data_IF_347258938794
#
_entry.id   IF_347258938794
#
_cell.length_a   1.000
_cell.length_b   1.000
_cell.length_c   1.000
_cell.angle_alpha   90.00
_cell.angle_beta   90.00
_cell.angle_gamma   90.00
#
_symmetry.space_group_name_H-M   'P 1'
#
loop_
_entity.id
_entity.type
_entity.pdbx_description
1 polymer ?
#
# COMPACT_ATOMS: atom_id res chain seq x y z
N UNK A 1 7.11 -0.46 9.59
CA UNK A 1 6.12 0.36 9.36
C UNK A 1 6.14 0.39 7.40
N UNK A 2 5.09 1.26 6.61
CA UNK A 2 5.18 1.98 5.46
C UNK A 2 6.31 2.84 5.73
N UNK A 3 6.82 3.52 4.72
CA UNK A 3 7.12 5.06 4.45
C UNK A 3 6.38 5.91 4.68
N UNK A 4 6.84 7.19 5.29
CA UNK A 4 4.82 8.01 5.47
C UNK A 4 5.05 8.11 7.33
N UNK A 5 4.43 6.89 7.80
CA UNK A 5 3.90 6.44 8.61
C UNK A 5 4.35 7.02 9.95
N UNK A 6 5.26 7.34 10.06
CA UNK A 6 6.54 7.59 11.33
C UNK A 6 7.05 9.20 10.77
N UNK A 7 5.83 10.17 10.54
CA UNK A 7 6.99 11.60 10.43
C UNK A 7 7.10 12.45 11.31
N UNK A 8 7.45 12.42 11.84
CA UNK A 8 7.85 13.94 13.14
C UNK A 8 6.76 14.64 13.09
N UNK A 9 6.25 15.23 12.09
CA UNK A 9 4.75 16.16 11.82
C UNK A 9 3.68 15.81 12.54
N UNK A 10 3.39 14.52 13.06
CA UNK A 10 2.66 14.23 13.77
C UNK A 10 2.88 12.87 14.64
N UNK A 11 4.09 12.12 15.07
CA UNK A 11 4.54 11.32 15.90
C UNK A 11 4.94 12.06 17.37
N UNK A 12 5.53 13.26 17.07
CA UNK A 12 5.99 14.32 18.26
C UNK A 12 5.18 14.61 19.01
N UNK A 13 4.13 15.12 18.98
CA UNK A 13 2.86 15.30 19.70
C UNK A 13 2.39 14.07 20.77
N UNK A 14 2.81 13.10 20.19
CA UNK A 14 2.77 11.61 21.15
C UNK A 14 3.65 11.26 21.63
N UNK A 15 4.94 11.45 21.32
CA UNK A 15 6.32 11.54 22.19
C UNK A 15 6.09 12.43 23.15
N UNK A 16 5.79 13.42 23.36
CA UNK A 16 5.90 14.80 23.86
C UNK A 16 4.86 14.14 25.61
N UNK A 17 3.93 13.86 24.78
CA UNK A 17 2.20 13.93 25.76
C UNK A 17 2.47 12.47 26.40
N UNK A 18 3.61 11.27 26.07
CA UNK A 18 3.51 10.06 26.56
C UNK A 18 4.82 9.80 27.38
N UNK A 19 6.08 10.68 27.06
CA UNK A 19 7.30 10.64 27.65
C UNK A 19 8.20 9.59 26.93
N UNK A 20 8.18 9.33 25.74
CA UNK A 20 8.50 8.47 25.02
C UNK A 20 9.17 8.55 23.37
N UNK A 21 9.87 7.82 22.85
CA UNK A 21 10.04 8.22 21.54
C UNK A 21 9.66 6.75 20.72
N UNK A 22 9.15 7.74 19.51
CA UNK A 22 8.60 6.74 18.23
C UNK A 22 10.13 6.63 17.43
N UNK A 23 10.32 5.37 16.93
CA UNK A 23 11.94 4.76 16.34
C UNK A 23 10.87 3.99 15.35
N UNK A 24 10.99 4.51 14.25
CA UNK A 24 10.48 3.52 12.83
C UNK A 24 11.45 3.32 12.23
N UNK A 25 11.29 1.80 11.86
CA UNK A 25 11.98 0.96 10.51
C UNK A 25 10.73 0.88 9.81
N UNK A 26 11.88 1.23 8.54
CA UNK A 26 10.35 1.07 6.92
C UNK A 26 11.20 0.03 6.23
N UNK A 27 9.73 -0.58 5.69
CA UNK A 27 10.14 -1.93 4.61
C UNK A 27 9.27 -1.48 3.33
N UNK A 28 9.72 -1.68 2.41
CA UNK A 28 9.78 -2.09 0.82
C UNK A 28 8.44 -3.01 0.20
N UNK A 29 8.20 -3.79 1.21
CA UNK A 29 7.09 -4.54 0.82
C UNK A 29 6.17 -5.41 1.85
N UNK A 30 5.33 -5.65 1.62
CA UNK A 30 4.52 -6.91 2.54
C UNK A 30 5.52 -8.34 2.78
N UNK A 31 6.62 -8.68 1.94
CA UNK A 31 6.99 -10.28 2.40
C UNK A 31 8.38 -9.83 3.32
N UNK A 32 8.74 -8.29 3.12
CA UNK A 32 10.33 -7.92 3.77
C UNK A 32 9.72 -7.76 5.36
N UNK A 33 8.41 -7.32 5.17
CA UNK A 33 7.73 -7.47 7.38
C UNK A 33 7.29 -9.04 7.49
N UNK A 34 7.03 -9.78 7.12
CA UNK A 34 6.89 -11.26 7.29
C UNK A 34 8.03 -11.76 7.23
N UNK A 35 9.52 -11.40 6.76
CA UNK A 35 10.77 -12.20 7.05
C UNK A 35 11.75 -11.50 7.83
N UNK A 36 11.45 -10.43 8.28
CA UNK A 36 11.25 -9.61 9.32
C UNK A 36 10.77 -10.47 10.54
N UNK A 37 9.51 -10.43 11.16
CA UNK A 37 8.85 -11.24 11.91
C UNK A 37 9.17 -12.86 12.20
N UNK A 38 9.44 -13.32 10.85
CA UNK A 38 9.70 -14.60 11.00
C UNK A 38 11.15 -15.18 11.55
N UNK A 39 12.10 -13.92 11.26
CA UNK A 39 13.74 -13.89 11.19
C UNK A 39 14.00 -13.89 12.56
N UNK A 40 13.11 -13.94 13.78
CA UNK A 40 13.76 -13.35 14.73
C UNK A 40 13.63 -12.25 15.46
N UNK A 41 13.43 -11.02 14.68
CA UNK A 41 13.30 -9.74 14.78
C UNK A 41 12.06 -9.23 15.04
N UNK A 42 10.72 -9.93 15.65
CA UNK A 42 9.36 -9.63 16.41
C UNK A 42 9.96 -8.91 16.90
N UNK A 43 10.63 -8.83 18.12
CA UNK A 43 10.80 -8.33 19.74
C UNK A 43 10.78 -6.63 19.31
N UNK A 44 11.88 -6.63 18.53
CA UNK A 44 12.66 -5.09 18.14
C UNK A 44 11.07 -3.89 17.43
N UNK A 45 10.05 -5.07 17.43
CA UNK A 45 9.20 -3.88 16.83
C UNK A 45 7.95 -4.20 17.78
N UNK A 46 7.47 -2.90 18.06
CA UNK A 46 5.46 -3.06 19.37
C UNK A 46 4.25 -3.08 18.52
N UNK A 47 4.75 -1.89 17.49
CA UNK A 47 3.78 -1.58 16.30
C UNK A 47 4.29 -1.99 14.70
N UNK A 48 3.35 -3.01 14.26
CA UNK A 48 3.38 -2.77 12.82
C UNK A 48 2.35 -2.30 11.58
N UNK A 49 2.53 -2.12 10.54
CA UNK A 49 1.55 -1.88 9.63
C UNK A 49 1.92 -2.26 8.32
N UNK A 50 0.86 -3.98 8.73
CA UNK A 50 1.00 -4.82 7.53
C UNK A 50 -0.50 -4.46 6.24
N UNK A 51 -0.10 -4.72 4.89
CA UNK A 51 -1.40 -4.54 4.12
C UNK A 51 -2.14 -5.68 4.62
N UNK A 52 -3.29 -5.49 4.04
CA UNK A 52 -4.11 -6.81 3.54
C UNK A 52 -3.93 -8.08 3.45
N UNK A 53 -2.90 -8.25 2.64
CA UNK A 53 -2.07 -9.54 1.91
C UNK A 53 -1.54 -10.41 2.91
N UNK A 54 -1.12 -9.77 4.06
CA UNK A 54 -0.59 -10.65 4.58
C UNK A 54 -0.80 -10.12 6.05
N UNK A 55 -1.78 -9.28 6.89
CA UNK A 55 -2.34 -9.46 7.86
C UNK A 55 -3.42 -10.55 8.65
N UNK A 56 -4.01 -10.97 7.84
CA UNK A 56 -4.44 -12.36 8.01
C UNK A 56 -3.49 -13.25 8.76
N UNK A 57 -2.73 -13.69 7.65
CA UNK A 57 -1.61 -14.66 7.95
C UNK A 57 -0.48 -14.20 9.14
N UNK A 58 -0.09 -13.14 9.21
CA UNK A 58 0.53 -12.13 10.39
C UNK A 58 -0.49 -12.79 12.31
N UNK A 59 -1.55 -12.56 12.06
CA UNK A 59 -2.60 -13.28 13.34
C UNK A 59 -2.99 -14.22 13.64
N UNK A 60 -2.93 -15.01 12.31
CA UNK A 60 -2.63 -16.35 12.47
C UNK A 60 -1.49 -17.29 12.63
N UNK A 61 -0.53 -16.49 12.39
CA UNK A 61 0.89 -17.33 13.14
C UNK A 61 1.05 -17.05 14.78
N UNK A 62 0.38 -16.42 14.97
CA UNK A 62 0.40 -15.66 16.48
C UNK A 62 1.91 -14.40 16.59
N UNK A 63 2.09 -13.88 15.39
CA UNK A 63 2.91 -12.95 15.57
C UNK A 63 2.32 -11.76 16.06
N UNK A 64 0.94 -11.46 16.05
CA UNK A 64 -0.04 -10.20 16.47
C UNK A 64 -0.70 -10.40 17.61
N UNK A 65 -0.69 -9.46 18.52
CA UNK A 65 -1.41 -9.70 19.77
C UNK A 65 -2.78 -9.10 19.34
N UNK A 66 -4.13 -9.86 20.20
CA UNK A 66 -5.41 -9.12 19.68
C UNK A 66 -5.20 -8.45 20.96
N UNK A 67 -6.49 -7.44 20.06
CA UNK A 67 -6.62 -5.82 20.81
C UNK A 67 -7.81 -6.24 21.53
N UNK A 68 -7.33 -5.23 22.60
CA UNK A 68 -8.83 -4.41 23.74
C UNK A 68 -8.99 -3.23 23.17
N UNK A 69 -10.04 -3.70 21.89
CA UNK A 69 -10.74 -1.91 21.66
C UNK A 69 -11.43 -0.93 22.77
N UNK A 70 -11.44 -1.86 24.12
CA UNK A 70 -12.29 -0.64 25.09
C UNK A 70 -10.99 0.66 25.34
N UNK A 71 -9.68 0.39 25.12
CA UNK A 71 -8.54 1.01 24.63
C UNK A 71 -8.51 1.91 23.39
N UNK A 72 -9.06 1.77 22.64
CA UNK A 72 -8.85 2.08 21.61
C UNK A 72 -10.38 2.62 21.04
N UNK A 73 -10.87 3.50 21.65
CA UNK A 73 -12.53 3.72 21.66
C UNK A 73 -13.11 4.62 20.18
N UNK A 74 -11.68 5.16 19.41
CA UNK A 74 -11.91 5.46 18.14
C UNK A 74 -12.11 4.94 16.81
N UNK A 75 -11.56 3.77 17.22
CA UNK A 75 -12.14 2.54 16.46
C UNK A 75 -13.37 1.82 15.62
N UNK A 76 -14.45 2.94 16.99
CA UNK A 76 -15.91 2.90 16.50
C UNK A 76 -16.20 3.98 14.69
N UNK A 77 -15.43 4.96 14.76
CA UNK A 77 -15.85 5.86 14.05
C UNK A 77 -14.79 5.47 12.75
N UNK A 78 -14.11 4.36 12.52
CA UNK A 78 -13.22 4.43 11.49
C UNK A 78 -14.59 3.68 10.29
N UNK A 79 -14.24 3.64 8.83
CA UNK A 79 -14.83 3.11 7.59
C UNK A 79 -15.80 2.13 8.55
N UNK A 80 -16.88 2.03 8.08
CA UNK A 80 -17.33 0.61 8.74
C UNK A 80 -17.48 -0.32 7.74
N UNK A 81 -17.36 0.11 6.33
CA UNK A 81 -16.63 -0.88 5.06
C UNK A 81 -15.15 -1.71 5.67
N UNK A 82 -14.18 -0.98 5.80
CA UNK A 82 -13.28 -1.22 6.44
C UNK A 82 -13.06 -2.17 7.36
N UNK A 83 -14.35 -1.52 8.78
CA UNK A 83 -14.28 -2.38 9.43
C UNK A 83 -14.79 -3.65 9.30
N UNK A 84 -15.50 -4.06 8.80
CA UNK A 84 -16.24 -5.14 8.27
C UNK A 84 -15.56 -5.81 7.81
N UNK A 85 -14.40 -5.87 7.02
CA UNK A 85 -13.63 -6.91 6.09
C UNK A 85 -13.38 -7.49 7.06
N UNK A 86 -13.06 -9.19 6.91
CA UNK A 86 -12.55 -10.18 8.31
C UNK A 86 -11.13 -10.08 8.28
N UNK A 87 -10.22 -9.27 7.76
CA UNK A 87 -8.62 -9.18 7.33
C UNK A 87 -7.74 -9.53 8.41
N UNK A 88 -8.35 -8.71 9.72
CA UNK A 88 -7.52 -8.60 10.72
C UNK A 88 -8.78 -9.38 11.88
N UNK A 89 -9.44 -9.88 11.74
CA UNK A 89 -10.48 -10.69 12.71
C UNK A 89 -10.52 -12.65 12.44
N UNK A 90 -9.90 -12.66 13.21
CA UNK A 90 -9.61 -14.20 13.70
C UNK A 90 -10.40 -14.81 15.30
N UNK A 91 -10.89 -16.02 15.18
CA UNK A 91 -11.63 -16.71 16.12
C UNK A 91 -12.45 -15.56 17.03
N UNK A 92 -13.30 -14.38 16.48
CA UNK A 92 -14.01 -13.65 16.76
C UNK A 92 -13.25 -11.93 17.59
N UNK A 93 -12.07 -12.44 17.67
CA UNK A 93 -10.62 -11.42 17.90
C UNK A 93 -10.18 -10.44 17.13
N UNK A 94 -9.82 -9.30 17.09
CA UNK A 94 -9.34 -8.19 16.24
C UNK A 94 -8.30 -8.13 16.49
N UNK A 95 -6.75 -8.06 15.84
CA UNK A 95 -5.61 -8.34 15.68
C UNK A 95 -5.49 -7.14 15.40
N UNK A 96 -6.25 -5.95 14.35
CA UNK A 96 -5.35 -4.77 13.44
C UNK A 96 -6.58 -3.26 13.42
N UNK A 97 -6.32 -2.28 13.42
CA UNK A 97 -7.10 -1.52 13.33
C UNK A 97 -7.02 -0.65 11.63
N UNK A 98 -7.70 -0.51 11.05
CA UNK A 98 -7.73 -0.32 9.40
C UNK A 98 -7.26 1.18 9.90
N UNK A 99 -6.20 1.76 8.95
CA UNK A 99 -5.40 2.97 9.34
C UNK A 99 -5.64 3.54 8.37
N UNK A 100 -4.60 3.53 6.94
CA UNK A 100 -4.84 4.05 5.91
C UNK A 100 -4.97 3.35 4.65
N UNK A 101 -5.43 3.63 3.30
CA UNK A 101 -5.82 2.74 1.88
C UNK A 101 -5.71 3.51 0.77
N UNK A 102 -5.30 3.16 0.34
CA UNK A 102 -5.19 3.80 -1.28
C UNK A 102 -5.16 2.58 -2.86
N UNK A 103 -4.86 3.19 -3.83
CA UNK A 103 -4.44 2.39 -5.26
C UNK A 103 -2.95 2.02 -5.21
N UNK A 104 -2.78 1.49 -5.94
CA UNK A 104 -1.46 0.97 -7.08
C UNK A 104 -1.96 2.42 -8.50
N UNK A 105 -1.52 3.49 -8.41
CA UNK A 105 -2.10 4.35 -10.04
C UNK A 105 -0.88 3.68 -10.62
N UNK A 106 -1.31 4.16 -11.58
CA UNK A 106 -0.09 4.46 -13.49
C UNK A 106 -0.13 5.97 -12.66
N UNK A 107 1.50 6.00 -12.47
CA UNK A 107 2.10 7.55 -12.32
C UNK A 107 2.67 7.53 -13.59
N UNK A 108 2.76 9.47 -14.56
CA UNK A 108 3.09 9.50 -15.47
C UNK A 108 3.48 11.20 -15.56
N UNK A 109 4.75 11.36 -16.14
CA UNK A 109 5.29 12.72 -16.17
C UNK A 109 4.43 13.47 -17.31
N UNK A 110 3.17 14.41 -16.59
CA UNK A 110 2.45 15.43 -17.37
C UNK A 110 3.28 16.35 -18.83
N UNK A 111 4.46 16.44 -18.49
CA UNK A 111 5.11 17.01 -19.60
C UNK A 111 5.48 15.96 -20.73
N UNK A 112 5.51 14.82 -20.32
CA UNK A 112 5.51 13.73 -21.57
C UNK A 112 3.65 13.14 -22.42
N UNK A 113 2.81 13.40 -21.35
CA UNK A 113 1.58 12.87 -21.19
C UNK A 113 0.57 14.20 -21.14
N UNK A 114 0.53 14.75 -22.56
CA UNK A 114 -0.82 15.81 -22.00
C UNK A 114 -1.99 15.58 -22.16
N UNK A 115 -2.17 14.21 -22.11
CA UNK A 115 -3.31 13.46 -21.30
C UNK A 115 -3.24 12.18 -21.18
N UNK A 116 -4.01 12.14 -19.60
CA UNK A 116 -3.63 10.73 -18.90
C UNK A 116 -3.53 9.68 -19.95
N UNK A 117 -2.77 8.66 -19.51
CA UNK A 117 -2.74 7.37 -19.87
C UNK A 117 -3.74 6.64 -19.64
N UNK A 118 -4.97 6.06 -20.02
CA UNK A 118 -6.14 4.98 -19.33
C UNK A 118 -5.92 3.91 -19.67
N UNK A 119 -5.32 2.77 -19.85
CA UNK A 119 -4.70 1.47 -19.77
C UNK A 119 -3.34 1.26 -19.05
N UNK A 120 -2.81 0.30 -18.33
CA UNK A 120 -1.65 -0.44 -17.90
C UNK A 120 -0.89 -0.65 -19.26
N UNK A 121 -1.25 -0.93 -20.56
CA UNK A 121 -0.30 -1.27 -21.74
C UNK A 121 0.55 -0.57 -22.31
N UNK A 122 0.10 0.57 -21.47
CA UNK A 122 1.32 1.99 -21.67
C UNK A 122 2.44 1.60 -21.65
N UNK A 123 2.64 0.92 -20.56
CA UNK A 123 3.75 0.13 -20.23
C UNK A 123 5.00 -0.59 -20.59
N UNK A 124 3.87 -1.72 -21.67
CA UNK A 124 4.22 -2.45 -23.09
C UNK A 124 4.44 -1.95 -24.19
N UNK A 125 4.33 -0.50 -24.23
CA UNK A 125 4.77 0.51 -25.75
C UNK A 125 6.24 0.22 -25.45
N UNK A 126 6.63 0.30 -27.15
CA UNK A 126 8.29 0.12 -27.15
C UNK A 126 8.90 1.48 -27.38
N UNK A 127 8.05 2.28 -27.47
CA UNK A 127 8.45 3.92 -27.64
C UNK A 127 9.16 4.03 -25.74
N UNK A 128 8.55 3.48 -24.98
CA UNK A 128 9.13 3.79 -23.73
C UNK A 128 10.10 2.65 -23.35
N UNK A 129 11.04 2.25 -24.23
CA UNK A 129 12.11 2.05 -23.82
C UNK A 129 13.36 2.15 -23.26
N UNK A 130 13.49 1.64 -21.60
CA UNK A 130 13.96 2.31 -20.69
C UNK A 130 13.34 3.69 -19.64
N UNK A 131 12.18 3.32 -20.24
CA UNK A 131 11.55 4.68 -19.77
C UNK A 131 10.46 4.49 -18.29
N UNK A 132 10.17 3.14 -17.94
CA UNK A 132 9.53 2.43 -17.16
C UNK A 132 9.93 2.01 -16.37
N UNK A 133 9.03 2.19 -14.97
CA UNK A 133 9.38 1.92 -13.43
C UNK A 133 8.26 0.84 -12.88
N UNK A 134 8.82 -0.22 -12.41
CA UNK A 134 7.57 -1.07 -11.57
C UNK A 134 8.38 -1.47 -10.53
N UNK A 135 6.99 -1.92 -9.37
CA UNK A 135 7.44 -1.63 -8.28
C UNK A 135 7.81 -3.33 -7.69
N UNK A 136 8.63 -3.76 -6.48
CA UNK A 136 9.63 -4.80 -6.56
C UNK A 136 8.23 -5.90 -5.28
N UNK A 137 7.33 -5.53 -5.93
CA UNK A 137 6.28 -6.54 -4.99
C UNK A 137 5.16 -7.29 -5.87
N UNK A 138 4.53 -8.37 -5.34
CA UNK A 138 3.59 -9.03 -6.35
C UNK A 138 2.29 -8.01 -6.71
N UNK A 139 2.23 -6.81 -6.47
CA UNK A 139 0.92 -5.64 -7.27
C UNK A 139 1.89 -5.99 -8.47
N UNK A 140 3.00 -5.88 -8.53
CA UNK A 140 3.36 -6.01 -10.35
C UNK A 140 3.11 -7.18 -10.79
N UNK A 141 2.49 -8.38 -10.46
CA UNK A 141 2.06 -9.77 -11.04
C UNK A 141 0.73 -9.49 -11.04
N UNK A 142 -0.02 -8.78 -10.12
CA UNK A 142 -1.36 -8.67 -10.38
C UNK A 142 -1.89 -7.71 -11.66
N UNK A 143 -0.97 -6.56 -11.75
CA UNK A 143 -1.04 -5.74 -12.52
C UNK A 143 -0.95 -6.65 -14.27
N UNK A 144 -0.16 -7.24 -14.60
CA UNK A 144 -0.10 -7.91 -15.28
C UNK A 144 -1.26 -9.32 -15.85
N UNK A 145 -1.31 -9.38 -14.59
CA UNK A 145 -3.07 -10.79 -14.63
C UNK A 145 -3.92 -9.63 -14.85
N UNK A 146 -4.40 -8.42 -14.50
CA UNK A 146 -5.34 -7.85 -14.56
C UNK A 146 -5.52 -7.30 -16.47
N UNK A 147 -4.74 -7.06 -16.93
CA UNK A 147 -4.22 -7.22 -18.50
C UNK A 147 -4.43 -8.14 -19.19
N UNK A 148 -4.33 -9.72 -18.48
CA UNK A 148 -4.76 -10.38 -19.09
C UNK A 148 -5.82 -10.55 -18.64
N UNK A 149 -7.15 -10.35 -18.41
CA UNK A 149 -7.94 -10.93 -17.93
C UNK A 149 -8.44 -11.46 -16.87
N UNK A 150 -7.44 -11.98 -16.10
CA UNK A 150 -7.70 -12.77 -15.27
C UNK A 150 -8.49 -12.21 -13.70
N UNK A 151 -8.63 -11.47 -14.17
CA UNK A 151 -9.76 -10.34 -12.57
C UNK A 151 -11.38 -10.64 -12.99
N UNK A 152 -11.43 -11.02 -14.58
CA UNK A 152 -13.03 -11.32 -14.56
C UNK A 152 -13.22 -12.76 -14.66
N UNK A 153 -14.45 -12.91 -14.33
CA UNK A 153 -15.22 -12.26 -13.73
C UNK A 153 -15.86 -11.64 -12.19
N UNK A 154 -14.26 -12.51 -11.08
CA UNK A 154 -14.27 -12.39 -10.10
C UNK A 154 -12.71 -11.70 -9.61
N UNK A 155 -13.01 -10.50 -9.67
CA UNK A 155 -11.22 -9.85 -8.76
C UNK A 155 -10.57 -10.51 -8.13
N UNK A 156 -11.40 -11.37 -7.26
CA UNK A 156 -10.30 -12.11 -6.07
C UNK A 156 -9.27 -13.39 -6.48
N UNK A 157 -9.89 -13.80 -7.91
CA UNK A 157 -9.07 -14.60 -9.00
C UNK A 157 -7.25 -13.87 -9.03
N UNK A 158 -7.23 -12.68 -8.86
CA UNK A 158 -5.98 -12.14 -8.76
C UNK A 158 -4.89 -12.83 -7.53
N UNK A 159 -5.60 -13.35 -6.73
CA UNK A 159 -5.07 -13.73 -5.26
C UNK A 159 -5.05 -15.22 -5.55
N UNK A 160 -4.96 -15.50 -6.87
CA UNK A 160 -5.66 -17.47 -6.44
C UNK A 160 -5.11 -17.95 -7.92
N UNK A 161 -4.23 -17.13 -8.80
CA UNK A 161 -3.90 -17.77 -10.13
C UNK A 161 -3.54 -19.08 -9.84
N UNK A 162 -3.71 -20.58 -11.08
CA UNK A 162 -3.56 -21.45 -11.23
C UNK A 162 -2.11 -21.49 -11.66
N UNK A 163 -1.21 -22.26 -12.21
CA UNK A 163 0.15 -22.56 -12.55
C UNK A 163 0.19 -21.95 -14.05
N UNK A 164 -0.79 -22.06 -14.75
CA UNK A 164 -0.78 -21.79 -16.50
C UNK A 164 -0.91 -20.26 -16.28
N UNK A 165 -1.88 -19.24 -15.47
CA UNK A 165 -1.87 -18.49 -15.49
C UNK A 165 -0.94 -17.54 -15.39
N UNK A 166 -0.44 -17.90 -14.00
CA UNK A 166 1.20 -17.53 -13.60
C UNK A 166 2.16 -17.75 -14.43
N UNK A 167 2.43 -18.68 -15.55
CA UNK A 167 3.32 -18.85 -16.28
C UNK A 167 3.16 -18.21 -17.36
N UNK A 168 1.48 -17.12 -17.78
CA UNK A 168 1.14 -16.71 -18.72
C UNK A 168 1.35 -14.72 -18.60
N UNK A 169 1.04 -14.84 -16.89
CA UNK A 169 1.66 -13.61 -16.70
C UNK A 169 3.29 -13.46 -16.76
N UNK A 170 4.13 -14.28 -16.11
CA UNK A 170 5.54 -14.30 -16.01
C UNK A 170 5.56 -14.11 -17.76
N UNK A 171 5.38 -14.32 -18.48
CA UNK A 171 5.67 -14.22 -20.14
C UNK A 171 5.00 -12.72 -20.31
N UNK A 172 4.25 -12.35 -19.88
CA UNK A 172 3.49 -10.92 -20.41
C UNK A 172 4.33 -10.10 -19.02
N UNK A 173 5.30 -10.19 -18.29
CA UNK A 173 6.08 -9.28 -17.80
C UNK A 173 7.60 -9.21 -18.54
N UNK A 174 8.03 -10.89 -18.69
CA UNK A 174 9.06 -10.54 -19.58
C UNK A 174 8.76 -9.87 -20.46
N UNK A 175 7.64 -10.01 -21.62
CA UNK A 175 7.96 -8.56 -22.46
C UNK A 175 7.51 -7.21 -22.12
N UNK A 176 7.73 -7.08 -20.85
CA UNK A 176 7.59 -5.41 -20.17
C UNK A 176 9.07 -4.88 -20.16
N UNK A 177 9.86 -6.16 -19.65
CA UNK A 177 11.71 -6.20 -19.31
C UNK A 177 12.14 -5.15 -20.04
N UNK A 178 12.25 -5.07 -21.53
CA UNK A 178 12.92 -4.03 -22.40
C UNK A 178 12.90 -2.79 -21.85
N UNK A 179 11.28 -2.33 -21.16
CA UNK A 179 11.01 -1.03 -21.04
C UNK A 179 11.00 -0.29 -19.78
N UNK A 180 11.67 -1.53 -19.06
CA UNK A 180 11.69 -1.07 -17.42
C UNK A 180 13.27 -0.61 -17.28
N UNK A 181 13.18 0.76 -16.57
CA UNK A 181 14.68 1.26 -16.42
C UNK A 181 14.90 0.83 -15.13
N UNK A 182 13.93 0.78 -14.28
CA UNK A 182 14.72 -0.11 -12.60
C UNK A 182 13.28 -0.65 -12.15
N UNK A 183 13.73 -1.46 -11.52
CA UNK A 183 12.47 -2.03 -9.95
C UNK A 183 12.60 -1.37 -9.18
N UNK A 184 12.02 -0.70 -8.96
CA UNK A 184 12.24 0.14 -7.29
C UNK A 184 11.64 -0.23 -6.46
N UNK A 185 12.14 -0.66 -4.96
CA UNK A 185 11.88 -1.04 -4.04
C UNK A 185 11.76 -0.03 -3.20
N UNK A 186 11.97 0.95 -3.05
CA UNK A 186 11.25 2.53 -2.10
C UNK A 186 10.84 3.59 -2.66
N UNK A 187 9.82 4.21 -1.77
CA UNK A 187 8.79 5.21 -2.55
C UNK A 187 10.13 6.20 -3.23
N UNK A 188 10.94 6.53 -2.09
CA UNK A 188 12.27 7.52 -2.30
C UNK A 188 13.18 7.19 -3.83
N UNK A 189 13.44 5.89 -4.00
CA UNK A 189 13.73 5.40 -5.53
C UNK A 189 13.14 5.45 -6.42
N UNK A 190 12.07 5.75 -6.39
CA UNK A 190 11.14 5.86 -6.97
C UNK A 190 11.07 7.56 -7.58
N UNK A 191 10.61 8.13 -6.62
CA UNK A 191 10.51 9.89 -6.59
C UNK A 191 12.03 10.21 -7.42
N UNK A 192 12.94 9.71 -7.11
CA UNK A 192 14.35 10.05 -8.04
C UNK A 192 14.62 9.59 -9.32
N UNK A 193 13.83 8.68 -9.64
CA UNK A 193 13.85 8.36 -10.82
C UNK A 193 12.94 9.25 -11.82
N UNK A 194 12.08 9.91 -11.24
CA UNK A 194 11.05 10.59 -11.88
C UNK A 194 12.16 12.37 -11.99
N UNK A 195 12.47 12.33 -10.61
CA UNK A 195 13.00 14.15 -11.12
C UNK A 195 14.52 13.81 -11.80
N UNK A 196 14.91 13.08 -11.94
CA UNK A 196 16.04 12.78 -12.41
C UNK A 196 15.90 12.36 -14.07
N UNK A 197 14.50 12.48 -14.46
CA UNK A 197 14.16 12.14 -15.67
C UNK A 197 14.58 10.75 -16.41
N UNK A 198 14.76 10.03 -15.47
CA UNK A 198 15.19 8.61 -16.02
C UNK A 198 14.11 8.03 -16.37
N UNK A 199 12.66 7.84 -16.03
CA UNK A 199 11.52 7.26 -16.30
C UNK A 199 10.40 8.53 -16.75
N UNK A 200 9.09 8.09 -17.30
CA UNK A 200 7.98 8.76 -17.48
C UNK A 200 6.80 8.14 -17.06
N UNK A 201 6.75 6.70 -16.78
CA UNK A 201 6.02 6.04 -16.41
C UNK A 201 6.14 5.08 -15.30
N UNK A 202 5.35 5.25 -14.71
CA UNK A 202 5.61 4.10 -13.70
C UNK A 202 4.05 3.45 -12.80
N UNK A 203 4.56 2.25 -12.32
CA UNK A 203 3.53 1.54 -11.03
C UNK A 203 3.92 2.08 -9.44
N UNK A 204 3.06 3.07 -9.27
CA UNK A 204 3.75 3.94 -7.85
C UNK A 204 2.89 3.66 -6.43
N UNK A 205 2.50 4.58 -6.20
CA UNK A 205 1.46 5.03 -4.45
C UNK A 205 1.37 6.50 -4.70
N UNK A 206 0.50 6.98 -4.28
CA UNK A 206 -0.20 7.93 -3.44
C UNK A 206 1.21 9.09 -3.23
N UNK A 207 2.05 8.49 -2.19
CA UNK A 207 3.26 9.06 -1.53
C UNK A 207 4.20 9.59 -2.83
N UNK A 208 4.68 9.19 -3.70
CA UNK A 208 5.55 9.57 -4.81
C UNK A 208 4.89 11.16 -5.65
N UNK A 209 3.50 10.96 -5.79
CA UNK A 209 2.66 11.61 -6.64
C UNK A 209 2.61 13.00 -5.45
N UNK A 210 2.33 12.68 -4.21
CA UNK A 210 2.40 13.83 -3.31
C UNK A 210 3.51 14.29 -3.07
N UNK A 211 4.54 13.76 -3.03
CA UNK A 211 6.02 14.60 -2.96
C UNK A 211 6.76 14.97 -4.11
N UNK A 212 6.48 14.08 -5.20
CA UNK A 212 7.11 14.76 -6.46
C UNK A 212 7.09 16.12 -6.32
N UNK A 213 5.09 16.47 -6.38
CA UNK A 213 4.12 17.67 -6.45
C UNK A 213 4.70 19.12 -5.58
N UNK A 214 5.03 18.50 -4.28
CA UNK A 214 5.86 19.23 -3.61
C UNK A 214 7.55 19.89 -3.68
N UNK A 215 8.05 18.60 -4.85
CA UNK A 215 8.76 19.47 -5.23
C UNK A 215 9.64 20.13 -6.53
N UNK A 216 7.96 20.18 -7.08
CA UNK A 216 7.43 21.03 -8.38
C UNK A 216 7.94 20.03 -9.66
N UNK A 217 7.77 18.65 -9.35
CA UNK A 217 7.72 18.29 -10.31
C UNK A 217 6.25 17.70 -11.21
N UNK A 218 6.15 17.85 -12.74
CA UNK A 218 4.81 17.67 -13.12
C UNK A 218 4.15 16.17 -13.31
N UNK A 219 3.73 15.66 -12.57
CA UNK A 219 2.96 14.28 -12.18
C UNK A 219 1.84 14.68 -12.03
N UNK A 220 1.27 13.32 -12.64
CA UNK A 220 0.31 12.93 -12.82
C UNK A 220 -0.10 11.06 -12.26
N UNK A 221 -1.38 10.78 -11.88
CA UNK A 221 -1.65 9.58 -11.12
C UNK A 221 -3.06 9.57 -11.86
N UNK A 222 -3.46 8.13 -12.48
CA UNK A 222 -4.30 8.47 -13.01
C UNK A 222 -4.76 6.29 -12.88
N UNK A 223 -6.07 5.50 -12.70
CA UNK A 223 -6.46 4.61 -12.74
C UNK A 223 -6.51 4.22 -13.88
N UNK A 224 -6.17 3.14 -14.07
CA UNK A 224 -6.26 2.63 -15.81
C UNK A 224 -7.78 1.97 -16.03
N UNK A 225 -8.56 1.89 -17.34
CA UNK A 225 -9.53 1.48 -17.58
C UNK A 225 -9.35 -0.52 -17.04
N UNK A 226 -8.43 -0.90 -16.57
CA UNK A 226 -8.66 -2.37 -16.34
C UNK A 226 -8.90 -1.82 -14.50
N UNK A 227 -8.91 -1.03 -14.06
CA UNK A 227 -9.07 -0.50 -12.78
C UNK A 227 -7.63 -1.42 -11.86
N UNK A 228 -7.32 -0.97 -10.56
CA UNK A 228 -6.26 -1.23 -10.14
C UNK A 228 -6.26 -2.14 -8.80
N UNK A 229 -5.02 -2.72 -8.48
CA UNK A 229 -5.04 -3.30 -6.96
C UNK A 229 -5.12 -1.91 -6.18
N UNK A 230 -5.43 -2.22 -5.22
CA UNK A 230 -5.77 -1.35 -4.20
C UNK A 230 -5.35 -1.82 -2.50
N UNK A 231 -4.52 -1.50 -1.45
CA UNK A 231 -4.30 -1.56 -0.44
C UNK A 231 -5.09 -0.89 1.14
N UNK A 232 -5.46 -2.21 1.91
CA UNK A 232 -5.52 -1.40 3.23
C UNK A 232 -4.67 -1.86 4.02
N UNK A 233 -3.71 -0.64 4.58
CA UNK A 233 -2.77 -0.74 6.29
C UNK A 233 -3.52 -0.74 7.21
N UNK A 234 -2.87 -1.73 7.94
CA UNK A 234 -3.62 -1.89 9.55
C UNK A 234 -2.47 -1.61 10.69
N UNK A 235 -2.35 -1.19 11.61
CA UNK A 235 -2.04 -1.05 12.58
C UNK A 235 -2.04 -2.27 13.68
N UNK A 236 -1.15 -2.71 13.84
CA UNK A 236 -1.41 -3.92 14.56
C UNK A 236 0.00 -3.82 15.63
N UNK A 237 -0.14 -4.94 17.15
CA UNK A 237 0.86 -4.74 17.97
C UNK A 237 1.27 -6.06 17.72
N UNK A 238 2.95 -6.14 17.97
CA UNK A 238 3.28 -7.31 18.11
C UNK A 238 2.91 -8.42 19.20
N UNK A 239 2.69 -9.45 18.74
CA UNK A 239 3.10 -10.42 20.10
C UNK A 239 4.07 -10.46 21.04
N UNK A 240 5.31 -9.79 20.91
CA UNK A 240 6.61 -9.86 21.26
C UNK A 240 6.52 -8.55 22.17
N UNK A 241 5.82 -7.38 21.80
CA UNK A 241 5.88 -6.25 22.68
C UNK A 241 5.96 -6.33 23.80
N UNK A 242 7.12 -5.53 24.52
CA UNK A 242 6.84 -5.52 26.03
C UNK A 242 5.67 -3.73 26.34
N UNK A 243 5.56 -3.81 25.57
CA UNK A 243 4.75 -2.21 25.68
C UNK A 243 3.69 -2.17 24.91
N UNK A 244 2.77 -2.99 25.31
CA UNK A 244 1.61 -3.38 24.62
C UNK A 244 0.56 -1.80 25.50
N UNK A 245 0.72 -1.40 26.34
CA UNK A 245 -0.26 -0.68 26.49
C UNK A 245 -0.07 0.65 25.99
N UNK A 246 1.00 1.29 25.77
CA UNK A 246 1.67 2.27 24.97
C UNK A 246 1.25 1.99 23.88
N UNK A 247 1.47 0.83 23.27
CA UNK A 247 1.46 0.68 21.73
C UNK A 247 -0.05 0.79 21.90
N UNK A 248 -1.11 0.07 22.27
CA UNK A 248 -2.72 0.41 21.90
C UNK A 248 -3.35 2.09 21.90
N UNK A 249 -2.29 3.19 23.29
CA UNK A 249 -2.57 4.31 23.24
C UNK A 249 -2.07 4.70 21.64
N UNK A 250 -0.98 4.44 21.02
CA UNK A 250 0.04 4.85 19.97
C UNK A 250 -1.13 4.48 18.97
N UNK A 251 -1.94 3.35 18.66
CA UNK A 251 -2.93 3.33 17.92
C UNK A 251 -3.88 3.95 17.53
N UNK A 252 -4.56 4.42 19.37
CA UNK A 252 -5.78 5.20 18.86
C UNK A 252 -5.33 6.45 19.31
N UNK A 253 -3.82 7.29 18.79
CA UNK A 253 -3.64 8.15 18.25
C UNK A 253 -3.69 8.64 17.15
N UNK A 254 -2.98 7.30 16.37
CA UNK A 254 -2.50 7.27 14.95
C UNK A 254 -4.12 7.20 14.22
N UNK A 255 -5.00 6.82 14.87
CA UNK A 255 -6.36 6.45 13.83
C UNK A 255 -7.50 7.28 14.23
N UNK A 256 -7.24 9.08 15.32
CA UNK A 256 -8.05 10.16 15.48
C UNK A 256 -8.27 11.10 14.40
N UNK A 257 -8.99 11.30 14.02
CA UNK A 257 -9.32 12.25 12.76
C UNK A 257 -8.19 13.58 12.42
N UNK A 258 -7.96 14.00 13.33
CA UNK A 258 -6.65 15.36 13.25
C UNK A 258 -4.92 14.34 12.89
N UNK A 259 -5.32 13.30 13.54
CA UNK A 259 -3.59 12.75 13.52
C UNK A 259 -3.89 12.24 11.54
N UNK A 260 -4.90 11.34 11.26
CA UNK A 260 -5.02 10.75 9.97
C UNK A 260 -5.32 11.60 8.86
N UNK A 261 -5.78 12.97 9.08
CA UNK A 261 -5.37 14.59 7.81
C UNK A 261 -3.86 14.44 8.02
N UNK A 262 -2.94 14.50 8.91
CA UNK A 262 -1.54 14.54 8.98
C UNK A 262 -0.75 13.50 8.40
N UNK A 263 -0.78 12.53 8.63
CA UNK A 263 -0.35 11.04 8.20
C UNK A 263 -1.14 11.54 6.46
N UNK A 264 -2.41 11.71 5.95
CA UNK A 264 -2.83 12.33 4.52
C UNK A 264 -1.77 13.14 4.02
N UNK A 265 -1.19 14.43 4.35
CA UNK A 265 -0.73 15.46 4.38
C UNK A 265 0.45 15.23 3.85
N UNK A 266 1.09 14.00 4.37
CA UNK A 266 2.44 13.74 4.35
C UNK A 266 2.34 12.84 2.63
N UNK A 267 1.34 11.84 2.91
CA UNK A 267 1.82 10.17 2.57
C UNK A 267 0.41 10.23 1.14
N UNK A 268 -0.32 11.64 1.03
CA UNK A 268 -1.41 11.60 -0.23
C UNK A 268 -2.27 10.06 0.16
N UNK A 269 -2.65 9.46 1.27
CA UNK A 269 -3.49 8.43 1.29
C UNK A 269 -4.48 8.52 1.63
N UNK A 270 -5.31 8.05 1.68
CA UNK A 270 -6.69 7.90 2.30
C UNK A 270 -7.19 7.48 3.51
N UNK A 271 -7.36 7.85 4.33
CA UNK A 271 -7.77 8.01 5.54
C UNK A 271 -8.87 6.85 6.08
N UNK A 272 -8.85 5.94 7.11
CA UNK A 272 -9.52 4.71 7.33
C UNK A 272 -10.88 5.61 8.06
N UNK A 273 -10.57 7.10 8.88
CA UNK A 273 -11.29 7.80 9.60
C UNK A 273 -11.97 8.82 8.89
N UNK A 274 -13.35 8.35 8.33
CA UNK A 274 -14.06 9.61 7.78
C UNK A 274 -14.17 10.63 8.15
N UNK A 275 -14.27 10.96 9.72
CA UNK A 275 -14.15 12.29 10.36
C UNK A 275 -13.01 13.37 9.95
N UNK A 276 -11.64 12.53 9.35
CA UNK A 276 -10.39 13.38 9.18
C UNK A 276 -10.92 14.12 8.00
N UNK A 277 -11.92 13.97 7.09
CA UNK A 277 -12.32 15.26 6.23
C UNK A 277 -12.77 16.31 6.69
N UNK A 278 -13.24 16.70 7.82
CA UNK A 278 -13.36 17.82 8.41
C UNK A 278 -12.32 18.81 8.60
N UNK A 279 -11.24 18.63 8.46
CA UNK A 279 -9.80 19.25 8.34
C UNK A 279 -9.61 19.12 6.88
N UNK A 280 -9.84 18.89 6.14
CA UNK A 280 -9.53 18.76 4.70
C UNK A 280 -10.34 20.25 4.16
N UNK A 281 -9.68 20.82 3.10
CA UNK A 281 -10.29 21.67 1.89
C UNK A 281 -11.06 21.11 1.00
N UNK A 282 -11.77 21.12 0.11
CA UNK A 282 -12.82 20.82 -0.72
C UNK A 282 -12.13 20.30 -2.04
N UNK A 283 -10.92 21.05 -2.38
CA UNK A 283 -9.73 20.05 -3.33
C UNK A 283 -9.22 19.05 -2.40
N UNK A 284 -8.92 18.89 -1.68
CA UNK A 284 -7.95 18.00 -0.85
C UNK A 284 -9.35 16.91 -0.84
N UNK A 285 -10.67 16.63 -0.46
CA UNK A 285 -11.29 15.79 -0.37
C UNK A 285 -11.65 15.41 -1.69
N UNK A 286 -11.66 16.09 -2.67
CA UNK A 286 -12.00 15.71 -4.13
C UNK A 286 -10.93 14.68 -4.97
N UNK A 287 -9.32 15.22 -4.27
CA UNK A 287 -8.41 14.20 -5.16
C UNK A 287 -8.49 13.37 -4.35
N UNK A 288 -8.72 12.95 -2.94
CA UNK A 288 -8.63 11.81 -2.21
C UNK A 288 -10.08 10.92 -2.82
N UNK A 289 -11.20 11.33 -3.48
CA UNK A 289 -12.22 10.66 -3.66
C UNK A 289 -13.28 10.65 -2.11
N UNK A 290 -12.90 11.35 -1.26
CA UNK A 290 -14.05 11.40 -0.02
C UNK A 290 -15.53 11.60 -0.42
N UNK A 291 -15.50 12.38 -0.96
CA UNK A 291 -16.95 12.60 -1.57
C UNK A 291 -17.57 11.78 -2.68
N UNK A 292 -16.89 10.92 -3.41
CA UNK A 292 -17.55 9.60 -4.11
C UNK A 292 -17.06 8.65 -3.74
N UNK A 293 -16.47 8.17 -2.64
CA UNK A 293 -15.64 7.26 -1.58
C UNK A 293 -16.34 5.78 -2.58
N UNK A 294 -17.36 5.69 -2.58
CA UNK A 294 -17.92 4.20 -3.22
C UNK A 294 -17.60 3.79 -4.41
N UNK A 295 -17.76 4.92 -5.73
CA UNK A 295 -17.58 4.56 -6.86
C UNK A 295 -16.02 4.36 -6.69
N UNK A 296 -15.11 4.86 -6.25
CA UNK A 296 -13.52 5.11 -6.08
C UNK A 296 -13.24 3.54 -5.86
N UNK A 297 -13.92 3.05 -4.65
CA UNK A 297 -14.16 1.71 -3.53
C UNK A 297 -13.92 0.90 -5.10
N UNK A 298 -15.20 0.68 -5.86
CA UNK A 298 -15.27 0.01 -6.63
C UNK A 298 -14.39 -0.10 -7.65
N UNK A 299 -13.41 0.88 -7.93
CA UNK A 299 -12.61 0.27 -9.34
C UNK A 299 -10.90 0.22 -8.40
N UNK A 300 -11.06 -0.43 -6.88
CA UNK A 300 -10.02 -0.45 -6.35
C UNK A 300 -10.58 -2.33 -5.99
N UNK A 301 -9.32 -3.31 -6.44
CA UNK A 301 -9.54 -4.95 -6.05
C UNK A 301 -8.41 -4.86 -4.98
N UNK A 302 -8.96 -4.93 -3.75
CA UNK A 302 -7.99 -4.73 -2.45
C UNK A 302 -7.32 -5.88 -2.46
N UNK A 303 -6.40 -5.99 -1.88
CA UNK A 303 -5.13 -6.98 -1.70
C UNK A 303 -6.15 -8.01 -0.86
N UNK A 304 -5.86 -9.54 -1.11
CA UNK A 304 -6.49 -10.58 0.17
C UNK A 304 -5.09 -11.60 0.60
N UNK A 305 -5.06 -12.33 1.39
CA UNK A 305 -4.89 -13.44 1.47
C UNK A 305 -4.05 -14.43 0.25
N UNK A 306 -3.11 -14.72 -0.09
CA UNK A 306 -2.87 -14.92 -1.33
C UNK A 306 -2.08 -16.35 -0.99
N UNK A 307 -3.17 -17.47 -0.79
CA UNK A 307 -3.05 -18.74 -0.34
C UNK A 307 -1.62 -19.33 -1.64
N UNK A 308 -1.58 -19.10 -2.14
CA UNK A 308 0.16 -19.77 -3.27
C UNK A 308 1.36 -18.60 -3.49
N UNK A 309 0.94 -17.86 -2.24
CA UNK A 309 2.10 -16.80 -2.42
C UNK A 309 3.44 -17.18 -2.94
N UNK A 310 4.33 -18.32 -2.37
CA UNK A 310 5.51 -18.86 -2.27
C UNK A 310 5.53 -19.32 -4.34
N UNK A 311 4.56 -19.30 -5.19
CA UNK A 311 4.13 -20.25 -6.65
C UNK A 311 4.83 -17.95 -7.25
N UNK A 312 3.96 -17.19 -6.53
CA UNK A 312 3.95 -15.94 -6.94
C UNK A 312 5.17 -15.14 -6.94
N UNK A 313 5.60 -15.79 -5.79
CA UNK A 313 7.03 -14.93 -5.23
C UNK A 313 8.28 -15.86 -6.24
N UNK A 314 7.74 -16.80 -6.54
CA UNK A 314 8.85 -17.86 -7.55
C UNK A 314 8.59 -17.12 -9.17
N UNK A 315 7.40 -16.79 -9.28
CA UNK A 315 7.58 -16.26 -10.71
C UNK A 315 8.01 -14.87 -10.98
N UNK A 316 7.85 -13.84 -9.87
CA UNK A 316 8.86 -12.65 -9.62
C UNK A 316 9.39 -12.78 -9.81
N UNK A 317 10.70 -13.74 -9.01
CA UNK A 317 11.83 -14.14 -9.15
C UNK A 317 12.85 -14.14 -10.25
N UNK A 318 11.87 -15.24 -10.90
CA UNK A 318 12.37 -15.49 -12.09
C UNK A 318 12.24 -14.44 -13.41
N UNK A 319 11.11 -13.78 -13.39
CA UNK A 319 10.95 -12.12 -14.01
C UNK A 319 12.09 -11.53 -13.87
N UNK A 320 13.01 -10.91 -12.55
CA UNK A 320 13.52 -9.97 -12.36
C UNK A 320 15.11 -10.62 -12.42
N UNK A 321 15.38 -12.22 -12.07
CA UNK A 321 16.47 -12.88 -12.71
C UNK A 321 16.52 -12.74 -14.69
N UNK A 322 15.52 -12.82 -14.76
CA UNK A 322 15.37 -12.69 -16.75
C UNK A 322 16.71 -11.83 -17.30
N UNK A 323 17.89 -11.97 -17.77
CA UNK A 323 18.30 -11.18 -18.83
C UNK A 323 17.97 -10.32 -19.95
#
# INVERSE_FOLDING_TARGET
>A
MWEGYADPKFTKEFEESHHCKVTASYMGSSDELVAKLRGGSASNYDVISPSSDVATMISKAGLATPLDLTKIPTYTQLSPQLRALPLVKIGGKTFGVPFMWGPDPLLYDTSAFPNAPDSWDILWDPKYKGKVSVWDDLSTVYMAAQLLGYDRPDPGQLYNLSDEQLENVKKKLLELKPNIRKIWATGGELTNLFENHEVVLAMGWPLMTNDLRKHGFSIGETIPKENTTGWIDHLMITAASEHKELASEFLEYMIQPKTQKAVTDVTGYVPANPAAAQFMTADERKNLHLDDVDLYYQRLYFWQDVPRRDKYNQIWNEVKAAQ
#
